data_IF_843118724937
#
_entry.id   IF_843118724937
#
_cell.length_a   1.000
_cell.length_b   1.000
_cell.length_c   1.000
_cell.angle_alpha   90.00
_cell.angle_beta   90.00
_cell.angle_gamma   90.00
#
_symmetry.space_group_name_H-M   'P 1'
#
loop_
_entity.id
_entity.type
_entity.pdbx_description
1 polymer ?
#
# COMPACT_ATOMS: atom_id res chain seq x y z
N UNK A 1 -21.82 -7.01 -12.22
CA UNK A 1 -20.60 -6.36 -11.93
C UNK A 1 -19.15 -7.15 -13.05
N UNK A 2 -18.44 -6.93 -14.00
CA UNK A 2 -17.57 -7.86 -14.84
C UNK A 2 -16.64 -8.00 -14.19
N UNK A 3 -15.71 -9.04 -14.44
CA UNK A 3 -14.95 -9.58 -13.62
C UNK A 3 -13.11 -8.87 -14.16
N UNK A 4 -13.76 -8.36 -15.18
CA UNK A 4 -12.78 -7.22 -16.16
C UNK A 4 -12.27 -5.67 -15.29
N UNK A 5 -13.72 -5.56 -14.60
CA UNK A 5 -13.31 -4.34 -13.75
C UNK A 5 -12.88 -4.80 -12.18
N UNK A 6 -12.49 -5.85 -11.71
CA UNK A 6 -11.50 -6.41 -10.35
C UNK A 6 -10.41 -5.08 -9.99
N UNK A 7 -10.57 -3.91 -9.62
CA UNK A 7 -9.08 -3.08 -9.12
C UNK A 7 -8.15 -4.07 -7.91
N UNK A 8 -6.97 -3.27 -8.73
CA UNK A 8 -6.21 -3.73 -8.30
C UNK A 8 -5.71 -3.46 -6.89
N UNK A 9 -5.18 -4.07 -5.95
CA UNK A 9 -4.68 -3.47 -4.73
C UNK A 9 -3.54 -3.12 -4.13
N UNK A 10 -2.68 -2.15 -3.84
CA UNK A 10 -1.62 -2.01 -3.66
C UNK A 10 -1.30 -1.79 -2.25
N UNK A 11 -0.58 -2.40 -1.02
CA UNK A 11 -0.19 -2.10 0.26
C UNK A 11 0.91 -1.30 0.06
N UNK A 12 0.92 0.10 0.80
CA UNK A 12 1.85 1.09 1.28
C UNK A 12 2.50 0.66 2.48
N UNK A 13 3.54 1.00 2.64
CA UNK A 13 4.06 0.04 4.39
C UNK A 13 4.11 -1.29 4.78
N UNK A 14 5.61 -1.86 4.86
CA UNK A 14 5.74 -2.86 4.81
C UNK A 14 6.57 -3.51 6.33
N UNK A 15 6.74 -1.69 6.57
CA UNK A 15 7.87 -1.33 8.20
C UNK A 15 6.94 -2.03 9.93
N UNK A 16 7.72 -1.90 10.38
CA UNK A 16 7.07 -1.77 11.82
C UNK A 16 6.11 -0.92 12.02
N UNK A 17 6.94 0.69 12.06
CA UNK A 17 6.94 1.51 12.00
C UNK A 17 6.60 2.74 10.86
N UNK A 18 6.10 3.95 11.40
CA UNK A 18 6.78 5.10 9.92
C UNK A 18 8.63 5.38 10.32
N UNK A 19 8.46 5.75 9.18
CA UNK A 19 10.39 6.38 8.66
C UNK A 19 11.81 5.38 9.34
N UNK A 20 11.18 3.92 9.68
CA UNK A 20 11.96 3.19 9.72
C UNK A 20 12.39 1.75 8.47
N UNK A 21 13.52 1.08 8.49
CA UNK A 21 13.19 -0.19 7.80
C UNK A 21 13.30 -1.22 8.58
N UNK A 22 12.75 -1.34 9.23
CA UNK A 22 12.35 -2.22 10.18
C UNK A 22 11.10 -3.24 9.87
N UNK A 23 11.21 -4.25 9.89
CA UNK A 23 10.16 -5.18 9.14
C UNK A 23 9.64 -6.27 9.99
N UNK A 24 10.28 -6.44 11.13
CA UNK A 24 10.28 -7.41 12.56
C UNK A 24 8.78 -6.93 12.73
N UNK A 25 7.97 -7.82 13.44
CA UNK A 25 6.99 -8.10 13.81
C UNK A 25 6.27 -7.02 13.52
N UNK A 26 5.94 -6.83 11.80
CA UNK A 26 5.24 -5.98 11.56
C UNK A 26 3.38 -6.05 11.47
N UNK A 27 2.58 -5.64 11.54
CA UNK A 27 1.42 -5.72 11.43
C UNK A 27 1.14 -5.99 9.77
N UNK A 28 2.31 -5.21 9.26
CA UNK A 28 1.56 -4.97 7.82
C UNK A 28 1.71 -6.17 7.35
N UNK A 29 3.22 -7.06 7.36
CA UNK A 29 2.97 -8.18 6.72
C UNK A 29 2.07 -8.95 7.17
N UNK A 30 1.39 -8.87 8.48
CA UNK A 30 0.29 -9.96 8.78
C UNK A 30 -0.66 -9.78 7.79
N UNK A 31 -0.96 -8.34 8.13
CA UNK A 31 -2.40 -7.86 7.11
C UNK A 31 -2.11 -8.88 6.03
N UNK A 32 -1.10 -8.23 4.91
CA UNK A 32 -0.54 -8.97 3.93
C UNK A 32 -1.31 -10.23 3.65
N UNK A 33 -0.73 -11.22 4.28
CA UNK A 33 -0.48 -12.66 4.34
C UNK A 33 -2.35 -13.23 4.42
N UNK A 34 -3.23 -12.04 5.32
CA UNK A 34 -4.61 -12.54 5.52
C UNK A 34 -4.87 -12.21 4.22
N UNK A 35 -4.83 -11.27 3.68
CA UNK A 35 -5.27 -10.54 2.68
C UNK A 35 -5.20 -11.65 0.96
N UNK A 36 -3.88 -12.01 1.20
CA UNK A 36 -3.08 -13.29 0.11
C UNK A 36 -4.53 -14.16 0.66
N UNK A 37 -4.89 -14.81 1.82
CA UNK A 37 -5.73 -16.27 1.72
C UNK A 37 -6.83 -15.76 1.28
N UNK A 38 -7.65 -14.33 1.28
CA UNK A 38 -8.77 -14.31 1.26
C UNK A 38 -9.62 -13.78 -0.08
N UNK A 39 -8.33 -13.23 -1.15
CA UNK A 39 -8.42 -12.55 -2.26
C UNK A 39 -8.02 -13.25 -3.11
N UNK A 40 -8.77 -13.24 -4.33
CA UNK A 40 -8.34 -14.36 -5.66
C UNK A 40 -7.13 -13.94 -6.28
N UNK A 41 -7.16 -12.49 -6.55
CA UNK A 41 -6.13 -11.59 -7.59
C UNK A 41 -4.84 -11.26 -6.61
N UNK A 42 -3.65 -11.09 -7.46
CA UNK A 42 -2.32 -10.34 -6.57
C UNK A 42 -2.17 -9.39 -5.80
N UNK A 43 -1.34 -8.86 -4.74
CA UNK A 43 -1.55 -7.78 -4.32
C UNK A 43 -0.21 -7.21 -4.30
N UNK A 44 -0.12 -6.02 -5.12
CA UNK A 44 1.16 -5.24 -5.08
C UNK A 44 1.73 -4.69 -3.70
N UNK A 45 2.78 -4.47 -3.07
CA UNK A 45 3.18 -4.12 -2.21
C UNK A 45 4.44 -2.86 -2.48
N UNK A 46 4.66 -1.82 -1.70
CA UNK A 46 5.84 -0.95 -1.70
C UNK A 46 6.25 -0.32 -0.06
N UNK A 47 7.41 0.12 0.10
CA UNK A 47 7.46 0.57 1.27
C UNK A 47 9.06 1.13 0.60
N UNK A 48 9.10 2.55 0.85
CA UNK A 48 10.05 3.44 0.49
C UNK A 48 11.18 3.18 1.29
N UNK A 49 11.64 2.54 2.36
CA UNK A 49 12.77 2.18 3.30
C UNK A 49 13.35 0.85 3.42
N UNK A 50 12.71 0.08 2.22
CA UNK A 50 12.70 -1.25 1.74
C UNK A 50 13.25 -1.44 0.18
N UNK A 51 14.36 -1.27 0.38
CA UNK A 51 15.25 -1.24 -1.10
C UNK A 51 15.29 -2.43 -1.62
N UNK A 52 15.26 -3.89 -0.75
CA UNK A 52 14.85 -5.16 -1.33
C UNK A 52 13.91 -5.83 -1.19
N UNK A 53 13.63 -7.11 -2.45
CA UNK A 53 12.26 -8.08 -2.21
C UNK A 53 12.19 -8.76 -1.02
N UNK A 54 11.22 -8.07 -0.44
CA UNK A 54 11.21 -9.36 1.29
C UNK A 54 9.96 -10.35 0.95
N UNK A 55 9.01 -9.98 0.13
CA UNK A 55 7.57 -10.53 -0.30
C UNK A 55 7.44 -10.58 -1.84
N UNK A 56 6.48 -11.50 -1.74
CA UNK A 56 5.84 -11.63 -3.35
C UNK A 56 5.05 -10.43 -3.99
N UNK A 57 5.49 -10.06 -4.94
CA UNK A 57 4.62 -8.91 -5.57
C UNK A 57 5.40 -7.52 -5.11
N UNK A 58 6.02 -7.24 -4.59
CA UNK A 58 6.82 -6.17 -3.67
C UNK A 58 7.36 -5.49 -5.09
N UNK A 59 6.90 -4.15 -5.27
CA UNK A 59 7.64 -3.00 -6.26
C UNK A 59 8.41 -2.26 -5.54
N UNK A 60 9.72 -2.16 -6.08
CA UNK A 60 10.58 -1.08 -5.47
C UNK A 60 10.95 0.54 -5.79
N UNK A 61 9.95 0.66 -7.30
CA UNK A 61 9.61 1.58 -7.42
C UNK A 61 8.08 2.44 -7.35
N UNK A 62 8.41 3.56 -6.69
CA UNK A 62 7.01 3.75 -6.37
C UNK A 62 5.80 4.49 -7.55
N UNK A 63 6.35 5.11 -8.81
CA UNK A 63 5.58 5.00 -9.69
C UNK A 63 5.22 3.92 -10.63
N UNK A 64 5.57 2.81 -10.87
CA UNK A 64 5.53 1.63 -11.12
C UNK A 64 4.31 0.75 -10.01
N UNK A 65 4.70 1.04 -8.77
CA UNK A 65 3.60 0.53 -8.03
C UNK A 65 2.51 1.60 -7.97
N UNK A 66 2.35 2.49 -8.35
CA UNK A 66 1.05 3.18 -8.03
C UNK A 66 0.46 3.10 -9.72
N UNK A 67 1.07 2.75 -10.69
CA UNK A 67 0.92 2.37 -11.94
C UNK A 67 -0.01 0.92 -12.16
N UNK A 68 0.46 0.32 -11.21
CA UNK A 68 -0.32 -1.23 -10.98
C UNK A 68 -1.53 -1.21 -10.18
N UNK A 69 -1.87 -0.18 -9.74
CA UNK A 69 -2.61 -0.54 -8.65
C UNK A 69 -3.70 0.55 -8.83
N UNK A 70 -5.46 0.12 -8.55
CA UNK A 70 -6.40 1.00 -8.31
C UNK A 70 -6.55 1.36 -7.36
N UNK A 71 -6.52 0.72 -6.38
CA UNK A 71 -6.35 0.76 -4.62
C UNK A 71 -5.52 0.64 -4.12
N UNK A 72 -5.15 1.80 -3.12
CA UNK A 72 -4.48 2.25 -2.27
C UNK A 72 -4.43 1.88 -0.98
N UNK A 73 -4.03 1.05 -0.01
CA UNK A 73 -4.12 1.03 1.50
C UNK A 73 -2.80 1.32 2.00
N UNK A 74 -2.96 2.42 3.02
CA UNK A 74 -2.03 2.73 3.58
C UNK A 74 -1.96 2.23 4.70
N UNK A 75 -0.86 1.68 5.28
CA UNK A 75 -0.36 0.32 6.17
C UNK A 75 0.59 1.11 7.08
N UNK A 76 1.42 1.80 6.97
CA UNK A 76 2.60 2.66 7.51
C UNK A 76 2.52 4.19 7.10
N UNK A 77 2.50 5.18 7.71
CA UNK A 77 2.68 6.42 7.12
C UNK A 77 4.05 7.18 7.36
N UNK A 78 4.71 6.79 6.78
CA UNK A 78 5.95 6.90 5.90
C UNK A 78 5.72 9.00 5.69
N UNK A 79 6.69 9.62 5.46
CA UNK A 79 6.66 10.85 5.62
C UNK A 79 6.77 11.35 3.94
N UNK A 80 7.23 9.77 3.77
CA UNK A 80 7.38 9.39 1.73
C UNK A 80 5.76 10.00 1.09
N UNK A 81 4.52 9.05 1.88
CA UNK A 81 3.54 9.23 1.04
C UNK A 81 2.94 10.27 1.32
N UNK A 82 3.32 11.40 2.68
CA UNK A 82 3.02 12.81 2.77
C UNK A 82 3.06 13.73 1.62
N UNK A 83 4.58 13.17 1.16
CA UNK A 83 5.45 14.45 0.55
C UNK A 83 4.93 14.04 -1.43
N UNK A 84 3.79 13.20 -0.97
CA UNK A 84 3.68 12.68 -2.27
C UNK A 84 1.90 12.50 -3.20
N UNK A 85 0.93 13.03 -2.12
CA UNK A 85 -0.15 13.43 -2.28
C UNK A 85 -0.78 13.13 -3.55
N UNK A 86 -0.19 14.30 -4.20
CA UNK A 86 0.02 14.67 -5.59
C UNK A 86 -0.04 13.51 -6.66
N UNK A 87 0.68 12.54 -6.64
CA UNK A 87 0.84 11.17 -6.81
C UNK A 87 -0.27 10.04 -6.83
N UNK A 88 -1.08 10.26 -5.52
CA UNK A 88 -1.44 9.57 -5.47
C UNK A 88 -3.44 9.78 -5.60
N UNK A 89 -3.25 10.89 -6.06
CA UNK A 89 -5.02 11.76 -6.25
C UNK A 89 -5.06 10.77 -7.61
N UNK A 90 -6.35 10.52 -7.21
CA UNK A 90 -7.19 9.60 -8.31
C UNK A 90 -7.47 7.99 -8.18
N UNK A 91 -6.93 7.81 -7.01
CA UNK A 91 -6.49 6.21 -6.39
C UNK A 91 -7.70 6.38 -5.30
N UNK A 92 -8.29 5.39 -5.47
CA UNK A 92 -9.27 4.76 -4.34
C UNK A 92 -8.21 4.49 -2.96
N UNK A 93 -8.12 5.25 -1.79
CA UNK A 93 -7.19 5.45 -0.88
C UNK A 93 -8.26 5.31 0.18
N UNK A 94 -7.73 3.59 1.20
CA UNK A 94 -8.06 3.50 2.01
C UNK A 94 -6.74 3.64 3.23
N UNK A 95 -6.95 5.10 4.02
CA UNK A 95 -5.71 5.93 4.67
C UNK A 95 -5.78 5.03 6.70
N UNK A 96 -5.81 3.71 7.06
CA UNK A 96 -5.92 3.15 8.19
C UNK A 96 -4.87 4.16 9.06
N UNK A 97 -4.19 5.21 8.68
CA UNK A 97 -3.12 5.74 9.49
C UNK A 97 -3.72 7.28 9.89
N UNK A 98 -4.87 7.83 9.68
CA UNK A 98 -5.74 8.72 8.88
C UNK A 98 -4.57 10.10 8.94
N UNK A 99 -4.09 10.43 7.83
CA UNK A 99 -2.65 10.81 7.82
C UNK A 99 -3.32 11.84 6.75
N UNK A 100 -3.88 11.40 5.64
CA UNK A 100 -3.96 11.73 4.30
C UNK A 100 -5.07 12.60 4.40
N UNK A 101 -5.21 14.05 4.12
CA UNK A 101 -6.17 14.77 3.95
C UNK A 101 -6.20 15.39 2.80
N UNK A 102 -6.92 14.81 2.06
CA UNK A 102 -8.01 14.73 0.71
C UNK A 102 -9.19 14.36 0.60
N UNK A 103 -10.29 14.98 -0.59
CA UNK A 103 -11.52 14.67 -0.55
C UNK A 103 -11.31 12.68 -1.40
N UNK A 104 -12.26 11.80 -0.87
CA UNK A 104 -12.52 10.65 -1.50
C UNK A 104 -11.31 10.18 -0.72
N UNK A 105 -10.90 9.82 0.42
CA UNK A 105 -9.86 9.34 1.06
C UNK A 105 -10.81 8.35 2.11
N UNK A 106 -10.84 7.35 2.37
CA UNK A 106 -11.30 6.36 3.18
C UNK A 106 -10.82 6.16 4.46
N UNK A 107 -11.28 6.73 5.84
CA UNK A 107 -10.43 6.09 6.76
C UNK A 107 -11.22 5.09 7.53
N UNK A 108 -10.21 4.43 7.82
CA UNK A 108 -10.41 2.98 9.21
C UNK A 108 -10.08 3.24 10.32
#
# INVERSE_FOLDING_TARGET
HNIKDIKKVGLYGLTYKENVDDTRESPALQILEKLRENLAFGIKTFDPFINQIIVEDQELDFQRFLDDIDILVILVAHNHIKENIDKIKGKIIFDTRNVINIDGVYRL
#
